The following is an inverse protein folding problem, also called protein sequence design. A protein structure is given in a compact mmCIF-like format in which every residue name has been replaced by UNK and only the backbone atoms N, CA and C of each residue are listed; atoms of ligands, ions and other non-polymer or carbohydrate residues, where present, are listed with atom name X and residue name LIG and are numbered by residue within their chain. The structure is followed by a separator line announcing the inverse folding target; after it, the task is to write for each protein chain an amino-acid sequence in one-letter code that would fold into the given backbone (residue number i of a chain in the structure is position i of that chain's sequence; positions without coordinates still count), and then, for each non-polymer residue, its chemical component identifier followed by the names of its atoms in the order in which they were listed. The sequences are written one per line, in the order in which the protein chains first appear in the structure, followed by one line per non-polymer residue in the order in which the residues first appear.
data_IF_821615387405
#
_entry.id   IF_821615387405
#
_cell.length_a   1.000
_cell.length_b   1.000
_cell.length_c   1.000
_cell.angle_alpha   90.00
_cell.angle_beta   90.00
_cell.angle_gamma   90.00
#
_symmetry.space_group_name_H-M   'P 1'
#
loop_
_entity.id
_entity.type
_entity.pdbx_description
1 polymer ?
#
# COMPACT_ATOMS: atom_id res chain seq x y z
N UNK A 1 -2.16 -9.20 -5.37
CA UNK A 1 -1.67 -9.81 -4.05
C UNK A 1 -0.37 -9.01 -4.08
N UNK A 2 0.13 -9.01 -2.33
CA UNK A 2 1.45 -7.61 -2.87
C UNK A 2 1.74 -6.37 -2.69
N UNK A 3 0.63 -5.82 -3.60
CA UNK A 3 0.46 -4.56 -4.01
C UNK A 3 0.23 -3.34 -2.97
N UNK A 4 -0.72 -3.69 -2.10
CA UNK A 4 -0.71 -3.00 -0.84
C UNK A 4 0.12 -3.25 0.24
N UNK A 5 0.85 -2.22 1.39
CA UNK A 5 1.33 -2.89 1.85
C UNK A 5 0.45 -3.05 3.63
N UNK A 6 -0.65 -2.45 3.85
CA UNK A 6 -1.29 -2.91 4.24
C UNK A 6 -2.96 -3.73 3.60
N UNK A 7 -3.15 -5.37 4.09
CA UNK A 7 -4.50 -5.75 3.29
C UNK A 7 -5.24 -5.75 4.47
N UNK A 8 -6.11 -4.88 4.11
CA UNK A 8 -7.63 -5.27 4.68
C UNK A 8 -8.13 -6.82 4.41
N UNK A 9 -8.20 -7.40 3.11
CA UNK A 9 -8.97 -8.52 3.20
C UNK A 9 -7.57 -9.67 3.23
N UNK A 10 -8.06 -10.75 3.42
CA UNK A 10 -7.38 -12.07 3.21
C UNK A 10 -7.52 -12.57 2.24
N UNK A 11 -6.96 -12.98 1.52
CA UNK A 11 -6.41 -13.99 0.13
C UNK A 11 -6.45 -15.16 0.29
N UNK A 12 -8.23 -16.02 0.22
CA UNK A 12 -8.50 -17.39 0.11
C UNK A 12 -7.92 -17.76 -1.42
N UNK A 13 -6.90 -18.13 -2.06
CA UNK A 13 -6.90 -19.08 -3.60
C UNK A 13 -5.86 -17.84 -3.69
N UNK A 14 -6.31 -18.08 -5.36
CA UNK A 14 -5.14 -17.39 -6.34
C UNK A 14 -5.70 -15.64 -6.54
N UNK A 15 -5.17 -14.96 -6.04
CA UNK A 15 -5.29 -14.01 -6.07
C UNK A 15 -4.63 -12.92 -7.36
N UNK A 16 -3.72 -14.02 -7.80
CA UNK A 16 -2.33 -13.50 -8.67
C UNK A 16 -1.11 -13.04 -8.25
N UNK A 17 -0.35 -12.96 -8.71
CA UNK A 17 1.48 -12.52 -8.10
C UNK A 17 1.55 -10.75 -8.33
N UNK A 18 2.57 -10.35 -7.54
CA UNK A 18 3.12 -9.41 -8.01
C UNK A 18 3.56 -9.16 -9.15
N UNK A 19 4.26 -9.98 -9.50
CA UNK A 19 5.26 -10.50 -10.83
C UNK A 19 4.53 -10.22 -12.44
N UNK A 20 3.62 -10.95 -11.86
CA UNK A 20 2.59 -11.05 -13.11
C UNK A 20 1.39 -9.81 -13.12
N UNK A 21 1.77 -8.93 -12.36
CA UNK A 21 0.68 -7.71 -11.94
C UNK A 21 -0.76 -8.55 -11.97
N UNK A 22 -0.75 -9.55 -11.28
CA UNK A 22 -2.16 -10.18 -10.82
C UNK A 22 -3.02 -10.49 -12.29
N UNK A 23 -2.24 -10.84 -13.20
CA UNK A 23 -2.75 -11.48 -14.66
C UNK A 23 -3.26 -12.76 -14.10
N UNK A 24 -2.28 -13.19 -13.35
CA UNK A 24 -2.38 -15.03 -13.08
C UNK A 24 -3.44 -15.13 -11.83
N UNK A 25 -4.30 -14.60 -11.77
CA UNK A 25 -5.30 -14.28 -10.66
C UNK A 25 -6.43 -15.29 -11.43
N UNK A 26 -6.74 -16.27 -10.63
CA UNK A 26 -7.78 -17.65 -10.84
C UNK A 26 -9.28 -16.41 -11.07
N UNK A 27 -10.41 -17.11 -11.58
CA UNK A 27 -12.07 -16.47 -11.45
C UNK A 27 -12.24 -16.46 -10.50
N UNK A 28 -13.23 -14.99 -10.33
CA UNK A 28 -13.78 -14.54 -9.04
C UNK A 28 -14.65 -15.92 -8.41
N UNK A 29 -15.12 -16.79 -8.98
CA UNK A 29 -15.84 -18.05 -8.42
C UNK A 29 -15.10 -19.14 -7.28
N UNK A 30 -13.74 -18.86 -8.15
CA UNK A 30 -12.69 -19.70 -7.07
C UNK A 30 -11.68 -19.04 -5.58
N UNK A 31 -12.40 -18.06 -5.82
CA UNK A 31 -11.26 -17.41 -4.58
C UNK A 31 -12.23 -16.92 -3.78
N UNK A 32 -11.65 -16.69 -2.53
CA UNK A 32 -12.52 -16.40 -1.21
C UNK A 32 -11.82 -15.57 -0.43
N UNK A 33 -12.50 -14.25 0.32
CA UNK A 33 -11.86 -13.32 1.31
C UNK A 33 -12.51 -13.18 2.52
N UNK A 34 -11.80 -12.69 3.50
CA UNK A 34 -12.74 -12.56 4.45
C UNK A 34 -11.79 -11.29 4.90
N UNK A 35 -11.91 -10.24 6.36
CA UNK A 35 -11.67 -9.03 6.48
C UNK A 35 -10.30 -9.62 7.30
N UNK A 36 -9.15 -8.85 7.52
CA UNK A 36 -7.76 -9.67 7.58
C UNK A 36 -8.05 -8.85 9.13
N UNK A 37 -7.54 -9.14 10.90
CA UNK A 37 -7.65 -8.82 12.03
C UNK A 37 -7.19 -6.96 12.30
N UNK A 38 -6.71 -6.96 10.84
CA UNK A 38 -6.07 -5.44 11.25
C UNK A 38 -6.79 -4.76 10.50
N UNK A 39 -8.02 -4.95 9.77
CA UNK A 39 -8.99 -3.78 9.45
C UNK A 39 -10.02 -3.75 10.62
N UNK A 40 -9.91 -4.36 12.20
CA UNK A 40 -10.67 -3.63 12.70
C UNK A 40 -9.50 -2.87 13.63
N UNK A 41 -8.63 -3.45 13.69
CA UNK A 41 -7.70 -2.13 14.66
C UNK A 41 -7.19 -0.96 13.84
N UNK A 42 -7.46 -0.44 12.11
CA UNK A 42 -7.86 0.45 11.70
C UNK A 42 -9.17 0.86 11.57
N UNK A 43 -10.59 0.56 11.65
CA UNK A 43 -11.66 0.93 11.62
C UNK A 43 -12.11 0.80 13.26
N UNK A 44 -11.91 0.91 14.00
CA UNK A 44 -12.02 0.66 15.15
C UNK A 44 -14.07 0.51 15.46
N UNK A 45 -14.24 -0.40 16.17
CA UNK A 45 -16.18 -0.57 16.27
C UNK A 45 -16.68 0.29 17.31
N UNK A 46 -15.82 1.00 17.93
CA UNK A 46 -16.55 2.30 18.68
C UNK A 46 -16.64 3.54 17.99
N UNK A 47 -16.44 3.68 16.64
CA UNK A 47 -16.32 5.09 15.72
C UNK A 47 -17.51 4.56 14.56
N UNK A 48 -18.07 3.12 15.06
CA UNK A 48 -19.16 2.89 14.07
C UNK A 48 -20.62 3.43 14.29
N UNK A 49 -20.60 3.90 15.15
CA UNK A 49 -21.59 4.52 15.95
C UNK A 49 -21.64 6.09 15.53
N UNK A 50 -20.91 6.97 15.12
CA UNK A 50 -20.02 8.01 14.57
C UNK A 50 -20.60 7.86 13.20
N UNK A 51 -21.23 6.70 12.41
CA UNK A 51 -20.58 7.10 10.89
C UNK A 51 -22.11 7.26 10.47
N UNK A 52 -22.13 7.98 8.91
CA UNK A 52 -23.74 8.27 8.33
C UNK A 52 -23.77 7.04 7.47
N UNK A 53 -24.83 6.03 7.92
CA UNK A 53 -25.34 4.94 7.34
C UNK A 53 -25.81 6.18 5.92
N UNK A 54 -26.14 4.47 4.83
CA UNK A 54 -27.04 4.75 3.94
C UNK A 54 -28.70 4.57 4.54
N UNK A 55 -29.33 4.84 3.64
CA UNK A 55 -31.02 4.22 3.89
C UNK A 55 -31.09 3.60 2.55
N UNK A 56 -32.29 2.37 2.51
CA UNK A 56 -32.48 1.58 1.54
C UNK A 56 -33.70 1.19 1.86
N UNK A 57 -35.19 1.40 0.80
CA UNK A 57 -36.57 0.61 1.65
C UNK A 57 -36.52 1.16 3.19
N UNK A 58 -36.38 2.05 3.64
CA UNK A 58 -36.54 1.96 5.56
C UNK A 58 -35.27 1.45 6.61
N UNK A 59 -34.42 0.84 5.66
CA UNK A 59 -33.69 0.07 6.14
C UNK A 59 -32.09 0.79 6.39
N UNK A 60 -31.02 1.09 7.33
CA UNK A 60 -29.84 1.25 6.84
C UNK A 60 -29.26 0.30 6.90
N UNK A 61 -28.32 0.42 5.71
CA UNK A 61 -27.58 -0.38 4.93
C UNK A 61 -26.33 -0.30 5.51
N UNK A 62 -24.79 0.10 4.53
CA UNK A 62 -23.44 0.20 4.93
C UNK A 62 -23.69 2.02 5.29
N UNK A 63 -22.19 2.09 5.85
CA UNK A 63 -21.72 3.32 5.79
C UNK A 63 -21.44 4.07 4.61
N UNK A 64 -22.17 5.12 4.68
CA UNK A 64 -21.54 6.17 3.26
C UNK A 64 -19.73 6.35 2.86
N UNK A 65 -19.22 6.35 4.01
CA UNK A 65 -17.25 5.86 4.15
C UNK A 65 -17.22 5.49 5.25
N UNK A 66 -15.70 4.91 5.28
CA UNK A 66 -15.25 4.74 6.45
C UNK A 66 -14.30 5.43 6.65
N UNK A 67 -13.68 6.17 8.09
CA UNK A 67 -12.74 6.53 8.54
C UNK A 67 -11.61 5.93 9.15
N UNK A 68 -10.44 5.81 8.60
CA UNK A 68 -9.36 4.63 8.86
C UNK A 68 -8.68 6.27 9.98
N UNK A 69 -8.09 5.67 11.75
CA UNK A 69 -7.30 6.07 12.32
C UNK A 69 -5.81 6.26 11.92
N UNK A 70 -5.25 5.76 10.76
CA UNK A 70 -4.37 6.16 9.82
C UNK A 70 -4.94 6.44 8.67
N UNK A 71 -4.30 7.34 8.01
CA UNK A 71 -4.05 8.02 6.53
C UNK A 71 -3.90 6.84 5.12
N UNK A 72 -4.72 5.46 5.10
CA UNK A 72 -4.57 4.65 4.49
C UNK A 72 -3.98 4.86 2.72
N UNK A 73 -4.02 6.14 2.50
CA UNK A 73 -3.87 6.32 1.36
C UNK A 73 -2.52 6.52 1.21
N UNK A 74 -1.43 7.30 2.63
CA UNK A 74 -0.42 7.26 2.67
C UNK A 74 0.61 5.92 2.18
N UNK A 75 -0.56 5.24 3.22
CA UNK A 75 0.49 3.80 3.49
C UNK A 75 0.26 3.03 1.97
N UNK A 76 -1.03 2.83 1.38
CA UNK A 76 -1.43 1.96 0.26
C UNK A 76 -0.74 2.68 -1.15
N UNK A 77 -0.83 3.88 -0.90
CA UNK A 77 -1.04 4.75 -2.44
C UNK A 77 -2.18 4.57 -2.89
N UNK A 78 -1.86 4.93 -4.17
CA UNK A 78 -3.38 5.59 -5.24
C UNK A 78 -2.82 5.57 -6.80
N UNK A 79 -3.36 4.61 -7.46
CA UNK A 79 -3.14 5.17 -8.76
C UNK A 79 -3.98 5.26 -9.68
N UNK A 80 -4.65 6.46 -10.75
CA UNK A 80 -5.72 6.34 -11.13
C UNK A 80 -5.69 6.86 -12.40
N UNK A 81 -5.86 6.31 -13.19
CA UNK A 81 -5.88 7.12 -14.74
C UNK A 81 -7.72 7.46 -15.12
N UNK A 82 -7.73 8.60 -15.48
CA UNK A 82 -8.96 9.16 -16.03
C UNK A 82 -8.87 9.63 -16.85
N UNK A 83 -9.93 10.48 -17.42
CA UNK A 83 -9.74 11.47 -19.17
C UNK A 83 -8.89 13.23 -18.53
N UNK A 84 -7.84 13.24 -19.35
CA UNK A 84 -7.27 14.35 -19.18
C UNK A 84 -6.11 14.11 -17.68
N UNK A 85 -6.49 13.69 -16.64
CA UNK A 85 -5.69 13.81 -15.57
C UNK A 85 -5.70 12.30 -14.98
N UNK A 86 -4.40 12.25 -14.06
CA UNK A 86 -4.19 11.02 -13.53
C UNK A 86 -3.46 11.02 -12.23
N UNK A 87 -3.96 10.65 -11.30
CA UNK A 87 -3.50 10.15 -10.00
C UNK A 87 -2.42 9.21 -9.08
N UNK A 88 -1.18 9.37 -8.85
CA UNK A 88 -0.43 8.66 -8.46
C UNK A 88 0.45 9.06 -7.22
N UNK A 89 0.05 8.36 -5.59
CA UNK A 89 0.58 8.59 -5.12
C UNK A 89 1.23 7.62 -4.45
N UNK A 90 2.49 7.47 -4.18
CA UNK A 90 3.43 6.14 -3.85
C UNK A 90 3.43 5.89 -2.54
N UNK A 91 3.75 4.74 -2.20
CA UNK A 91 3.17 3.94 -1.10
C UNK A 91 4.56 4.40 0.34
N UNK A 92 4.31 4.02 1.60
CA UNK A 92 4.93 5.07 2.45
C UNK A 92 5.06 4.02 3.45
N UNK A 93 6.48 3.97 4.33
CA UNK A 93 6.03 3.22 5.98
C UNK A 93 5.18 3.72 6.54
N UNK A 94 4.39 2.59 6.96
CA UNK A 94 3.11 2.74 8.27
C UNK A 94 3.73 3.38 9.33
N UNK A 95 5.06 2.95 9.67
CA UNK A 95 5.65 3.51 11.15
C UNK A 95 6.25 4.99 10.60
N UNK A 96 6.25 5.89 9.40
CA UNK A 96 6.95 6.63 9.50
C UNK A 96 5.52 7.30 9.35
N UNK A 97 4.64 6.83 9.12
CA UNK A 97 3.22 7.69 8.96
C UNK A 97 2.53 7.56 10.09
N UNK A 98 2.72 6.57 10.91
CA UNK A 98 2.08 6.91 12.46
C UNK A 98 3.17 7.67 13.46
N UNK A 99 4.79 8.11 12.92
CA UNK A 99 5.31 9.05 13.82
C UNK A 99 4.45 10.50 13.35
N UNK A 100 4.50 10.99 11.99
CA UNK A 100 4.00 12.01 11.61
C UNK A 100 2.97 12.06 11.98
N UNK A 101 1.47 11.53 12.56
CA UNK A 101 0.45 11.69 12.41
C UNK A 101 0.65 12.24 14.22
N UNK A 102 1.14 10.79 14.87
CA UNK A 102 1.56 11.55 15.87
C UNK A 102 1.98 12.74 16.62
N UNK A 103 3.52 13.02 15.86
CA UNK A 103 3.35 14.85 15.90
C UNK A 103 2.69 15.79 15.58
N UNK A 104 1.95 15.26 14.76
CA UNK A 104 1.10 16.68 14.21
C UNK A 104 -0.37 16.39 15.47
N UNK A 105 -0.59 15.14 16.56
CA UNK A 105 -1.59 15.68 17.35
C UNK A 105 -0.89 16.23 18.48
N UNK A 106 0.71 16.06 18.81
CA UNK A 106 0.91 16.27 19.90
C UNK A 106 1.18 18.06 19.63
N UNK A 107 1.24 18.65 18.34
CA UNK A 107 0.80 20.25 18.19
C UNK A 107 2.81 20.65 17.95
N UNK A 108 3.33 19.67 17.82
CA UNK A 108 4.42 19.73 16.83
C UNK A 108 4.49 20.33 15.74
N UNK A 109 5.77 21.85 15.79
CA UNK A 109 6.21 22.59 14.54
C UNK A 109 6.67 21.27 13.54
N UNK A 110 7.65 20.60 13.74
CA UNK A 110 8.57 19.77 12.97
C UNK A 110 8.00 18.59 12.47
N UNK A 111 7.65 18.04 11.93
CA UNK A 111 7.10 17.01 11.51
C UNK A 111 8.55 15.90 10.38
N UNK A 112 8.56 14.27 11.05
CA UNK A 112 8.97 13.81 9.95
C UNK A 112 9.15 13.51 8.47
N UNK A 113 9.71 13.36 7.54
CA UNK A 113 9.32 13.26 6.43
C UNK A 113 9.30 12.18 5.89
N UNK A 114 8.02 11.97 5.32
CA UNK A 114 7.49 10.79 4.75
C UNK A 114 7.83 10.48 3.75
N UNK A 115 8.84 9.42 3.19
CA UNK A 115 9.33 8.99 1.92
C UNK A 115 8.52 7.51 1.52
N UNK A 116 8.71 7.55 0.19
CA UNK A 116 8.19 6.17 -0.84
C UNK A 116 9.17 5.08 -0.19
N UNK A 117 8.29 3.88 -0.08
CA UNK A 117 8.77 2.84 0.63
C UNK A 117 7.93 1.83 -0.19
N UNK A 118 9.07 0.60 -0.49
CA UNK A 118 8.31 -0.54 -0.78
C UNK A 118 9.03 -1.73 0.16
N UNK A 119 8.23 -2.39 0.42
CA UNK A 119 9.36 -4.09 0.89
C UNK A 119 9.97 -4.69 -0.01
N UNK A 120 11.26 -4.73 1.03
CA UNK A 120 12.67 -5.28 0.42
C UNK A 120 13.31 -5.08 -0.44
N UNK A 121 13.01 -2.99 -0.58
CA UNK A 121 13.52 -2.41 -1.72
C UNK A 121 14.89 -1.56 -0.36
N UNK A 122 15.75 -1.86 -0.88
CA UNK A 122 17.35 -1.58 -0.45
C UNK A 122 17.86 -0.38 -0.95
N UNK A 123 17.55 -0.03 -2.06
CA UNK A 123 18.35 0.70 -2.93
C UNK A 123 17.90 2.49 -2.69
N UNK A 124 18.70 3.73 -3.33
CA UNK A 124 18.79 4.41 -2.75
C UNK A 124 17.31 4.88 -2.95
N UNK A 125 16.66 6.06 -2.39
CA UNK A 125 15.41 7.74 -3.08
C UNK A 125 15.98 8.70 -2.95
N UNK A 126 16.12 9.03 -4.58
CA UNK A 126 15.99 10.83 -4.29
C UNK A 126 15.04 11.65 -5.12
N UNK A 127 14.58 12.48 -4.24
CA UNK A 127 13.77 13.45 -5.08
C UNK A 127 14.20 14.11 -5.97
N UNK A 128 13.47 14.06 -7.28
CA UNK A 128 13.57 14.82 -8.53
C UNK A 128 13.84 16.34 -8.22
N UNK A 129 14.83 16.64 -8.91
CA UNK A 129 15.29 18.50 -8.76
C UNK A 129 13.92 19.16 -9.06
N UNK A 130 13.22 18.88 -10.11
CA UNK A 130 11.95 19.69 -10.14
C UNK A 130 10.45 19.60 -9.27
N UNK A 131 11.30 18.70 -8.28
CA UNK A 131 10.27 17.96 -7.34
C UNK A 131 8.96 17.30 -7.55
N UNK A 132 8.75 17.36 -9.16
CA UNK A 132 7.93 16.11 -9.83
C UNK A 132 7.56 14.86 -9.27
N UNK A 133 8.58 14.47 -8.32
CA UNK A 133 7.91 12.87 -7.81
C UNK A 133 10.02 12.36 -7.74
N UNK A 134 9.78 11.13 -7.12
CA UNK A 134 11.33 9.99 -6.66
C UNK A 134 11.83 9.57 -7.70
N UNK A 135 13.53 9.37 -7.75
CA UNK A 135 14.11 8.35 -8.29
C UNK A 135 14.25 7.56 -7.56
N UNK A 136 13.99 6.25 -7.74
CA UNK A 136 14.48 5.13 -7.16
C UNK A 136 15.77 3.97 -7.87
N UNK A 137 16.57 4.16 -7.39
CA UNK A 137 18.19 3.57 -7.89
C UNK A 137 18.49 2.16 -6.88
N UNK A 138 18.60 1.26 -7.82
CA UNK A 138 19.02 -0.56 -6.91
C UNK A 138 20.40 -0.32 -6.58
N UNK A 139 20.42 -1.59 -5.90
CA UNK A 139 21.97 -1.57 -5.89
C UNK A 139 22.09 -3.10 -6.41
N UNK A 140 23.13 -3.29 -7.27
CA UNK A 140 23.97 -4.67 -8.35
C UNK A 140 24.99 -3.95 -7.70
N UNK A 141 25.18 -5.77 -6.85
CA UNK A 141 26.29 -6.54 -6.72
C UNK A 141 26.39 -6.99 -8.26
N UNK A 142 28.21 -7.05 -8.81
CA UNK A 142 28.26 -7.92 -9.84
C UNK A 142 29.58 -8.70 -9.23
N UNK A 143 29.26 -9.85 -8.72
CA UNK A 143 29.89 -11.02 -8.12
C UNK A 143 30.49 -11.68 -9.82
N UNK A 144 31.87 -11.42 -9.91
CA UNK A 144 32.53 -12.00 -11.08
C UNK A 144 32.63 -13.42 -10.47
N UNK A 145 31.49 -14.23 -11.51
CA UNK A 145 31.65 -15.79 -11.59
C UNK A 145 33.14 -16.06 -11.87
N UNK A 146 33.63 -17.27 -11.18
CA UNK A 146 34.75 -18.05 -11.54
C UNK A 146 34.76 -18.70 -13.05
N UNK A 147 35.60 -17.77 -13.52
CA UNK A 147 35.74 -18.78 -15.07
C UNK A 147 35.33 -19.72 -15.35
N UNK A 148 34.36 -20.65 -16.57
CA UNK A 148 33.82 -21.84 -16.37
C UNK A 148 35.44 -22.30 -16.97
N UNK A 149 35.51 -23.62 -16.35
CA UNK A 149 36.70 -24.25 -16.73
C UNK A 149 36.10 -25.29 -17.66
N UNK A 150 36.34 -25.21 -18.66
CA UNK A 150 36.00 -25.89 -19.86
C UNK A 150 36.34 -27.22 -19.56
N UNK A 151 35.80 -28.35 -19.35
CA UNK A 151 36.15 -29.62 -19.29
C UNK A 151 36.49 -30.54 -20.68
N UNK A 152 37.43 -30.41 -21.08
CA UNK A 152 37.99 -31.21 -22.22
C UNK A 152 38.21 -32.02 -21.60
N UNK A 153 36.92 -33.15 -22.40
CA UNK A 153 37.01 -34.78 -22.49
C UNK A 153 38.10 -35.21 -23.45
#
# INVERSE_FOLDING_TARGET
MGSNNLNLLEPGGQFGTRMAGGKDAASPRYIFTRLSPLSRLLFPDVDDDLLHHLEDDGQLIEPKFYCPIIPLLLVNGSQGIGTGWSTFIPQHDVRDVLEYVRAKLDGGQTFPEIKPWARGFTGKLEIKSDRSGYRTIGNIDVSMAAPFRSMTC
#
